data_IF_236826668388
#
_entry.id   IF_236826668388
#
_cell.length_a   1.000
_cell.length_b   1.000
_cell.length_c   1.000
_cell.angle_alpha   90.00
_cell.angle_beta   90.00
_cell.angle_gamma   90.00
#
_symmetry.space_group_name_H-M   'P 1'
#
loop_
_entity.id
_entity.type
_entity.pdbx_description
1 polymer ?
#
# COMPACT_ATOMS: atom_id res chain seq x y z
N UNK A 1 36.84 -2.64 14.41
CA UNK A 1 35.07 -2.36 14.42
C UNK A 1 35.21 -1.27 13.01
N UNK A 2 34.43 -2.06 11.96
CA UNK A 2 34.22 -1.56 10.62
C UNK A 2 33.04 -0.10 11.27
N UNK A 3 33.84 1.00 10.64
CA UNK A 3 33.24 2.28 10.64
C UNK A 3 32.44 2.84 9.50
N UNK A 4 31.75 1.28 8.95
CA UNK A 4 30.77 1.78 7.46
C UNK A 4 29.29 2.11 8.03
N UNK A 5 29.29 2.35 9.25
CA UNK A 5 27.92 2.80 9.63
C UNK A 5 27.08 3.62 9.38
N UNK A 6 26.13 3.42 8.64
CA UNK A 6 25.12 4.29 7.69
C UNK A 6 25.22 5.76 6.85
N UNK A 7 25.82 5.60 6.32
CA UNK A 7 25.85 6.78 5.23
C UNK A 7 24.44 7.56 5.13
N UNK A 8 23.29 6.55 5.19
CA UNK A 8 22.02 6.67 5.12
C UNK A 8 21.26 7.38 6.20
N UNK A 9 22.02 7.05 7.64
CA UNK A 9 21.59 7.66 8.78
C UNK A 9 22.38 8.88 9.25
N UNK A 10 21.63 9.34 10.26
CA UNK A 10 21.90 10.96 10.61
C UNK A 10 22.70 10.34 12.25
N UNK A 11 23.99 10.81 12.37
CA UNK A 11 24.83 10.87 13.72
C UNK A 11 24.09 11.44 15.15
N UNK A 12 24.19 10.30 16.16
CA UNK A 12 23.37 10.85 17.16
C UNK A 12 23.31 12.35 17.63
N UNK A 13 24.07 13.06 17.16
CA UNK A 13 24.51 14.36 17.80
C UNK A 13 24.11 15.20 16.94
N UNK A 14 22.79 15.18 15.65
CA UNK A 14 22.59 15.68 14.87
C UNK A 14 21.19 16.55 15.18
N UNK A 15 21.24 17.41 15.57
CA UNK A 15 20.04 18.10 16.04
C UNK A 15 19.31 18.39 15.09
N UNK A 16 18.38 18.17 14.37
CA UNK A 16 17.12 17.87 13.54
C UNK A 16 16.06 19.02 14.20
N UNK A 17 15.93 20.20 14.27
CA UNK A 17 15.25 21.05 14.51
C UNK A 17 14.04 21.40 13.51
N UNK A 18 14.46 20.93 12.59
CA UNK A 18 13.55 20.92 11.11
C UNK A 18 12.70 19.77 11.20
N UNK A 19 12.93 18.81 11.61
CA UNK A 19 11.64 17.96 11.58
C UNK A 19 10.33 18.19 11.27
N UNK A 20 9.32 17.92 10.44
CA UNK A 20 7.93 17.90 10.29
C UNK A 20 7.33 17.33 11.21
N UNK A 21 6.71 18.21 12.14
CA UNK A 21 5.89 17.79 13.45
C UNK A 21 5.48 16.26 13.56
N UNK A 22 5.25 15.51 12.42
CA UNK A 22 4.80 13.73 12.17
C UNK A 22 6.10 13.14 12.52
N UNK A 23 7.10 13.49 12.38
CA UNK A 23 8.41 12.72 12.49
C UNK A 23 9.48 12.83 14.09
N UNK A 24 8.28 13.57 14.70
CA UNK A 24 7.78 13.53 16.29
C UNK A 24 7.43 12.56 17.34
N UNK A 25 7.82 11.81 17.92
CA UNK A 25 6.94 10.67 18.89
C UNK A 25 5.63 11.64 19.20
N UNK A 26 5.01 10.84 19.48
CA UNK A 26 3.36 11.44 19.15
C UNK A 26 2.14 10.42 18.80
N UNK A 27 1.61 10.29 20.15
CA UNK A 27 0.16 9.88 20.01
C UNK A 27 -0.58 10.18 19.41
N UNK A 28 -0.84 11.69 18.83
CA UNK A 28 -1.62 12.07 17.76
C UNK A 28 -1.84 11.57 16.39
N UNK A 29 -2.86 11.03 16.48
CA UNK A 29 -3.36 10.38 15.00
C UNK A 29 -2.87 11.15 14.04
N UNK A 30 -2.15 11.11 12.67
CA UNK A 30 -1.89 11.60 11.45
C UNK A 30 -3.23 12.56 10.76
N UNK A 31 -3.31 14.12 10.67
CA UNK A 31 -4.47 14.57 10.32
C UNK A 31 -4.27 14.64 8.56
N UNK A 32 -5.64 14.46 8.03
CA UNK A 32 -5.57 14.37 6.33
C UNK A 32 -4.63 15.42 5.83
N UNK A 33 -4.39 16.82 6.03
CA UNK A 33 -3.48 17.84 5.85
C UNK A 33 -2.42 17.52 6.26
N UNK A 34 -1.40 16.91 7.02
CA UNK A 34 -0.34 15.94 7.19
C UNK A 34 -0.05 15.35 6.08
N UNK A 35 -0.96 13.75 5.89
CA UNK A 35 -0.64 12.90 5.02
C UNK A 35 -0.60 13.55 3.69
N UNK A 36 -1.06 14.34 3.67
CA UNK A 36 -1.17 15.51 1.90
C UNK A 36 0.04 15.74 1.88
N UNK A 37 0.94 16.54 3.02
CA UNK A 37 1.78 17.48 3.32
C UNK A 37 2.72 15.96 3.29
N UNK A 38 2.75 14.76 3.38
CA UNK A 38 3.97 13.75 3.29
C UNK A 38 3.74 13.15 1.78
N UNK A 39 2.76 13.21 1.05
CA UNK A 39 2.43 12.53 -0.38
C UNK A 39 2.93 13.50 -1.08
N UNK A 40 3.17 15.06 -0.86
CA UNK A 40 3.16 16.17 -1.50
C UNK A 40 4.99 15.86 -1.32
N UNK A 41 5.59 15.33 -0.59
CA UNK A 41 7.43 16.03 -0.05
C UNK A 41 8.03 14.67 -0.92
N UNK A 42 9.28 15.15 -0.97
CA UNK A 42 10.11 13.93 -1.39
C UNK A 42 10.66 12.74 -0.16
N UNK A 43 11.19 11.94 -0.13
CA UNK A 43 11.35 10.78 0.76
C UNK A 43 13.44 11.63 1.32
N UNK A 44 13.43 11.10 2.45
CA UNK A 44 14.35 11.85 3.12
C UNK A 44 16.09 11.12 2.71
N UNK A 45 16.49 11.91 2.59
CA UNK A 45 17.79 11.46 1.82
C UNK A 45 18.81 11.02 2.82
N UNK A 46 18.57 11.28 4.19
CA UNK A 46 19.02 10.56 5.75
C UNK A 46 18.13 10.54 6.37
N UNK A 47 18.04 9.39 7.02
CA UNK A 47 17.42 9.08 7.91
C UNK A 47 17.79 9.78 9.72
N UNK A 48 16.73 10.27 10.02
CA UNK A 48 17.10 11.23 11.52
C UNK A 48 16.97 10.51 12.59
N UNK A 49 17.90 10.54 13.18
CA UNK A 49 18.32 9.29 14.24
C UNK A 49 16.70 8.98 14.98
N UNK A 50 16.47 9.77 15.49
CA UNK A 50 14.80 9.83 15.83
C UNK A 50 14.07 8.91 15.54
N UNK A 51 14.34 8.22 14.48
CA UNK A 51 13.77 7.56 13.36
C UNK A 51 14.47 5.81 13.84
N UNK A 52 15.21 5.58 14.52
CA UNK A 52 15.96 5.05 14.81
C UNK A 52 15.33 4.06 15.87
N UNK A 53 15.51 2.86 15.50
CA UNK A 53 14.72 1.81 16.73
C UNK A 53 16.10 1.33 17.62
N UNK A 54 15.92 2.35 18.62
CA UNK A 54 17.20 2.43 19.47
C UNK A 54 16.45 1.20 20.88
N UNK A 55 15.05 1.23 21.23
CA UNK A 55 14.56 0.49 22.66
C UNK A 55 14.61 1.13 23.83
N UNK A 56 15.70 2.59 23.56
CA UNK A 56 15.80 3.51 24.69
C UNK A 56 14.41 4.24 25.27
N UNK A 57 13.67 4.71 24.32
CA UNK A 57 12.48 5.15 24.49
C UNK A 57 10.73 4.71 24.87
N UNK A 58 9.84 5.36 25.34
CA UNK A 58 8.62 4.65 25.24
C UNK A 58 7.68 4.53 23.64
N UNK A 59 8.31 4.71 23.08
CA UNK A 59 7.91 5.06 21.58
C UNK A 59 8.86 4.27 20.29
N UNK A 60 8.15 3.28 19.65
CA UNK A 60 8.60 2.99 18.32
C UNK A 60 7.84 3.57 17.27
N UNK A 61 9.50 3.58 16.48
CA UNK A 61 9.17 5.06 15.54
C UNK A 61 8.11 4.36 14.59
N UNK A 62 8.06 4.86 13.02
CA UNK A 62 7.35 4.61 12.11
C UNK A 62 7.98 3.96 11.31
N UNK A 63 7.47 2.68 10.10
CA UNK A 63 8.50 2.46 9.78
C UNK A 63 8.97 3.11 8.75
N UNK A 64 10.39 3.36 8.14
CA UNK A 64 10.27 3.90 7.05
C UNK A 64 11.24 2.95 6.03
N UNK A 65 11.40 2.72 5.19
CA UNK A 65 11.96 2.31 4.05
C UNK A 65 12.40 2.63 3.19
N UNK A 66 14.28 2.57 3.46
CA UNK A 66 15.09 2.61 1.99
C UNK A 66 14.79 2.17 1.07
N UNK A 67 14.60 3.18 0.19
CA UNK A 67 13.51 2.55 -1.21
C UNK A 67 14.17 3.42 -2.54
N UNK A 68 13.54 2.85 -3.83
CA UNK A 68 13.26 3.98 -4.70
C UNK A 68 11.81 3.08 -5.46
N UNK A 69 11.40 4.53 -6.16
CA UNK A 69 10.40 4.53 -6.88
C UNK A 69 10.35 3.69 -8.52
N UNK A 70 9.78 3.11 -8.66
CA UNK A 70 9.73 2.84 -9.92
C UNK A 70 7.97 3.00 -10.65
N UNK A 71 7.71 2.82 -12.03
CA UNK A 71 6.43 2.34 -12.70
C UNK A 71 6.21 1.11 -13.13
N UNK A 72 4.83 0.66 -12.13
CA UNK A 72 5.18 -0.94 -12.37
C UNK A 72 4.39 -1.21 -13.72
N UNK A 73 3.77 -0.53 -14.71
CA UNK A 73 3.80 -1.11 -16.25
C UNK A 73 5.14 -1.31 -16.56
N UNK A 74 6.69 -1.00 -16.42
CA UNK A 74 7.73 -1.43 -16.92
C UNK A 74 7.75 -2.71 -16.49
N UNK A 75 7.69 -2.82 -15.09
CA UNK A 75 7.68 -3.99 -14.39
C UNK A 75 6.91 -5.16 -14.98
N UNK A 76 6.04 -4.87 -15.29
CA UNK A 76 4.85 -5.90 -15.55
C UNK A 76 5.31 -6.32 -17.22
N UNK A 77 5.42 -5.25 -17.92
CA UNK A 77 5.83 -5.60 -19.44
C UNK A 77 7.20 -6.46 -19.57
N UNK A 78 8.15 -5.78 -18.93
CA UNK A 78 9.14 -6.75 -18.26
C UNK A 78 9.05 -8.27 -18.01
N UNK A 79 8.21 -8.25 -17.25
CA UNK A 79 8.39 -9.74 -17.08
C UNK A 79 7.28 -10.56 -18.19
N UNK A 80 6.27 -9.69 -18.80
CA UNK A 80 5.66 -10.58 -20.03
C UNK A 80 6.69 -10.64 -20.89
N UNK A 81 7.66 -10.17 -21.29
CA UNK A 81 8.74 -10.16 -22.59
C UNK A 81 9.56 -11.18 -21.84
N UNK A 82 9.63 -11.33 -20.75
CA UNK A 82 10.44 -12.33 -20.03
C UNK A 82 10.01 -13.63 -19.58
N UNK A 83 8.93 -13.97 -20.05
CA UNK A 83 7.95 -15.03 -19.28
C UNK A 83 8.19 -15.33 -18.14
N UNK A 84 8.32 -14.53 -17.29
CA UNK A 84 8.49 -14.39 -15.26
C UNK A 84 6.53 -14.01 -15.22
N UNK A 85 6.15 -13.73 -16.39
CA UNK A 85 3.94 -14.13 -15.35
C UNK A 85 3.80 -15.17 -14.52
N UNK A 86 3.40 -14.78 -13.25
CA UNK A 86 3.00 -15.60 -12.61
C UNK A 86 1.41 -15.27 -12.47
N UNK A 87 0.33 -16.96 -12.55
CA UNK A 87 -0.77 -16.50 -12.63
C UNK A 87 -1.53 -16.43 -11.50
N UNK A 88 -2.46 -15.30 -11.15
CA UNK A 88 -3.04 -15.93 -9.40
C UNK A 88 -3.49 -17.36 -10.06
N UNK A 89 -2.97 -18.21 -8.93
CA UNK A 89 -3.87 -19.51 -8.37
C UNK A 89 -5.50 -18.62 -8.08
N UNK A 90 -6.08 -19.39 -8.53
CA UNK A 90 -8.22 -18.77 -8.38
C UNK A 90 -8.18 -20.01 -7.44
N UNK A 91 -7.98 -19.45 -6.10
CA UNK A 91 -8.64 -20.16 -4.68
C UNK A 91 -9.97 -20.24 -5.58
N UNK A 92 -10.17 -22.23 -5.38
CA UNK A 92 -11.30 -22.66 -6.18
C UNK A 92 -11.71 -22.20 -4.84
N UNK A 93 -12.75 -21.33 -4.66
CA UNK A 93 -14.40 -21.07 -3.92
C UNK A 93 -14.61 -22.81 -4.04
N UNK A 94 -14.60 -23.51 -3.64
CA UNK A 94 -15.04 -25.01 -3.04
C UNK A 94 -16.48 -24.25 -2.90
N UNK A 95 -17.18 -24.46 -3.85
CA UNK A 95 -18.67 -23.83 -4.01
C UNK A 95 -19.48 -25.24 -2.51
N UNK A 96 -19.11 -25.32 -1.18
CA UNK A 96 -19.57 -25.52 -0.17
C UNK A 96 -21.10 -25.12 -0.32
N UNK A 97 -21.91 -25.92 -1.03
CA UNK A 97 -23.43 -26.31 -0.80
C UNK A 97 -23.38 -26.44 1.00
N UNK A 98 -24.35 -25.45 1.01
CA UNK A 98 -24.41 -25.07 2.67
C UNK A 98 -25.32 -26.24 2.52
N UNK A 99 -25.09 -27.22 2.77
CA UNK A 99 -26.02 -28.20 3.62
C UNK A 99 -27.04 -27.68 4.66
N UNK A 100 -28.14 -27.89 4.44
CA UNK A 100 -29.30 -26.70 5.16
C UNK A 100 -29.14 -26.69 6.42
N UNK A 101 -29.54 -25.50 6.96
CA UNK A 101 -28.78 -24.93 8.38
C UNK A 101 -29.96 -25.74 9.43
N UNK A 102 -28.85 -26.89 10.32
CA UNK A 102 -29.46 -27.72 11.37
C UNK A 102 -29.93 -26.76 12.23
N UNK A 103 -30.76 -26.79 12.59
CA UNK A 103 -31.86 -26.35 13.56
C UNK A 103 -30.52 -25.91 14.96
N UNK A 104 -30.45 -24.93 15.54
CA UNK A 104 -29.96 -24.77 16.99
C UNK A 104 -30.91 -24.67 17.94
N UNK A 105 -30.40 -25.28 19.21
CA UNK A 105 -31.33 -25.55 20.43
C UNK A 105 -31.05 -24.15 20.84
N UNK A 106 -32.20 -23.61 21.53
CA UNK A 106 -32.21 -22.33 22.21
C UNK A 106 -31.60 -22.81 23.67
N UNK A 107 -30.33 -22.31 24.15
CA UNK A 107 -30.04 -21.83 25.48
C UNK A 107 -30.42 -20.57 25.24
N UNK A 108 -31.39 -20.26 26.57
CA UNK A 108 -31.62 -18.95 27.71
C UNK A 108 -30.83 -18.88 28.32
N UNK A 109 -30.04 -17.75 28.09
CA UNK A 109 -29.23 -16.75 29.24
C UNK A 109 -30.08 -15.91 29.55
N UNK A 110 -29.55 -15.87 30.98
CA UNK A 110 -30.22 -15.41 32.02
C UNK A 110 -30.29 -13.53 31.84
N UNK A 111 -30.72 -12.90 31.54
CA UNK A 111 -30.74 -10.82 32.62
C UNK A 111 -30.15 -10.54 33.37
N UNK A 112 -29.07 -10.03 33.29
CA UNK A 112 -28.42 -10.05 34.86
C UNK A 112 -27.34 -8.54 34.71
N UNK A 113 -27.69 -7.18 35.71
CA UNK A 113 -27.86 -6.39 35.75
C UNK A 113 -27.05 -4.94 35.10
N UNK A 114 -27.82 -4.27 35.00
CA UNK A 114 -27.39 -2.96 34.98
C UNK A 114 -26.75 -2.16 36.04
N UNK A 115 -25.59 -1.63 35.99
CA UNK A 115 -24.72 -0.79 37.03
C UNK A 115 -24.58 0.83 35.89
N UNK A 116 -24.82 1.53 36.58
CA UNK A 116 -25.58 3.07 36.54
C UNK A 116 -24.27 3.40 37.43
N UNK A 117 -23.00 3.83 36.40
CA UNK A 117 -22.18 4.85 36.83
C UNK A 117 -22.29 6.04 36.36
N UNK A 118 -22.82 7.35 36.80
CA UNK A 118 -22.90 8.65 36.72
C UNK A 118 -21.24 9.14 36.37
N UNK A 119 -20.81 9.80 35.87
CA UNK A 119 -19.96 10.56 35.73
C UNK A 119 -20.53 12.13 35.10
N UNK A 120 -20.14 13.01 36.07
CA UNK A 120 -20.42 14.55 35.91
C UNK A 120 -19.50 15.15 34.45
N UNK A 121 -20.27 15.78 33.98
CA UNK A 121 -19.56 16.73 33.14
C UNK A 121 -19.40 18.03 33.62
N UNK A 122 -18.37 18.73 33.62
CA UNK A 122 -18.01 20.36 33.57
C UNK A 122 -17.95 20.84 32.44
N UNK A 123 -19.38 21.89 32.32
CA UNK A 123 -19.23 23.15 31.69
C UNK A 123 -18.10 23.62 31.27
N UNK A 124 -17.60 23.95 29.97
CA UNK A 124 -16.87 24.99 29.85
C UNK A 124 -17.27 25.91 28.50
N UNK A 125 -17.58 27.08 28.75
CA UNK A 125 -17.77 28.08 28.20
C UNK A 125 -17.57 28.08 26.17
N UNK A 126 -18.25 27.89 25.55
CA UNK A 126 -18.25 28.40 23.99
C UNK A 126 -18.71 30.17 24.07
N UNK A 127 -17.30 30.42 23.33
CA UNK A 127 -17.04 31.76 22.94
C UNK A 127 -17.75 31.93 21.67
N UNK A 128 -18.55 32.92 21.44
CA UNK A 128 -19.28 33.43 20.52
C UNK A 128 -17.66 34.13 18.92
N UNK A 129 -18.31 33.77 18.13
CA UNK A 129 -17.71 34.36 17.05
C UNK A 129 -18.36 34.02 15.46
N UNK A 130 -18.61 34.80 14.94
CA UNK A 130 -19.48 35.36 13.98
C UNK A 130 -18.55 35.75 13.11
N UNK A 131 -19.04 34.85 11.43
CA UNK A 131 -18.32 35.27 10.05
C UNK A 131 -18.82 34.54 9.14
N UNK A 132 -19.79 35.09 8.69
CA UNK A 132 -19.94 35.22 7.16
C UNK A 132 -18.45 35.35 6.32
N UNK A 133 -18.69 34.69 4.84
CA UNK A 133 -19.71 34.57 3.45
C UNK A 133 -18.70 33.26 3.08
N UNK A 134 -19.58 33.01 1.91
CA UNK A 134 -19.80 33.38 0.57
C UNK A 134 -20.05 32.27 -0.28
N UNK A 135 -21.44 32.56 -1.65
CA UNK A 135 -21.25 31.66 -2.19
C UNK A 135 -20.83 31.34 -3.33
N UNK A 136 -20.50 29.80 -3.75
CA UNK A 136 -21.23 30.02 -4.89
C UNK A 136 -21.26 28.45 -5.63
N UNK A 137 -22.22 27.85 -6.01
CA UNK A 137 -22.89 26.73 -6.29
C UNK A 137 -23.00 27.02 -7.81
N UNK A 138 -21.84 26.38 -8.05
CA UNK A 138 -21.84 26.03 -10.07
C UNK A 138 -22.26 24.57 -10.95
N UNK A 139 -23.71 25.05 -10.90
CA UNK A 139 -24.30 23.96 -11.50
C UNK A 139 -23.79 23.84 -13.23
N UNK A 140 -23.48 22.81 -13.38
CA UNK A 140 -23.36 22.51 -15.27
C UNK A 140 -23.86 20.98 -15.30
N UNK A 141 -25.33 21.35 -15.86
CA UNK A 141 -25.76 20.34 -16.69
C UNK A 141 -25.02 19.94 -17.30
N UNK A 142 -25.00 18.71 -18.06
CA UNK A 142 -24.28 18.25 -19.53
C UNK A 142 -25.50 17.09 -19.57
N UNK A 143 -25.65 17.29 -21.14
CA UNK A 143 -26.99 17.09 -21.78
C UNK A 143 -27.27 15.85 -21.69
N UNK A 144 -28.05 14.62 -21.99
CA UNK A 144 -28.14 13.49 -22.19
C UNK A 144 -28.37 13.87 -23.68
N UNK A 145 -27.36 13.11 -24.38
CA UNK A 145 -28.24 13.57 -26.31
C UNK A 145 -28.50 11.23 -26.59
N UNK A 146 -29.78 11.40 -26.63
CA UNK A 146 -30.71 10.37 -27.06
C UNK A 146 -30.37 10.01 -28.74
N UNK A 147 -30.86 8.79 -28.48
CA UNK A 147 -31.32 8.28 -30.28
C UNK A 147 -30.37 7.67 -31.50
N UNK A 148 -30.76 6.59 -31.59
CA UNK A 148 -30.73 5.70 -32.65
C UNK A 148 -30.35 4.16 -32.43
N UNK A 149 -30.84 3.04 -33.14
CA UNK A 149 -32.21 3.00 -33.95
C UNK A 149 -32.37 1.70 -34.13
N UNK A 150 -33.25 1.43 -34.44
CA UNK A 150 -34.29 0.16 -34.88
C UNK A 150 -33.29 -1.07 -35.89
N UNK A 151 -33.46 -1.96 -35.77
CA UNK A 151 -33.16 -3.30 -36.37
C UNK A 151 -33.33 -4.38 -36.28
N UNK A 152 -34.04 -4.78 -36.83
CA UNK A 152 -35.01 -6.08 -38.29
C UNK A 152 -34.99 -7.15 -36.84
N UNK A 153 -35.95 -7.78 -37.07
CA UNK A 153 -36.83 -8.62 -36.54
C UNK A 153 -36.41 -10.08 -37.69
N UNK A 154 -35.94 -11.35 -37.97
CA UNK A 154 -35.98 -12.58 -39.06
C UNK A 154 -36.11 -13.49 -38.37
N UNK A 155 -37.60 -13.84 -37.84
CA UNK A 155 -38.12 -15.19 -37.95
C UNK A 155 -37.57 -16.11 -39.19
N UNK A 156 -36.77 -17.20 -38.88
CA UNK A 156 -37.71 -18.39 -39.53
C UNK A 156 -36.27 -19.56 -39.23
N UNK A 157 -36.94 -20.63 -37.92
CA UNK A 157 -36.88 -21.79 -38.19
C UNK A 157 -35.97 -22.97 -39.31
N UNK A 158 -34.85 -23.27 -38.21
CA UNK A 158 -34.66 -24.88 -38.71
C UNK A 158 -34.60 -25.71 -37.57
N UNK A 159 -35.41 -26.32 -37.01
CA UNK A 159 -35.46 -27.28 -35.00
C UNK A 159 -34.91 -29.05 -35.58
N UNK A 160 -33.08 -28.60 -35.72
CA UNK A 160 -32.60 -29.62 -35.46
C UNK A 160 -32.57 -30.46 -33.74
N UNK A 161 -33.37 -30.84 -33.27
CA UNK A 161 -33.56 -31.32 -32.00
C UNK A 161 -33.01 -32.23 -31.19
N UNK A 162 -31.84 -32.88 -31.86
CA UNK A 162 -31.11 -33.97 -32.07
C UNK A 162 -29.54 -33.89 -31.68
N UNK A 163 -28.93 -32.85 -31.38
CA UNK A 163 -27.63 -33.21 -31.12
C UNK A 163 -27.64 -31.96 -29.97
N UNK A 164 -28.08 -31.46 -29.02
CA UNK A 164 -27.51 -30.58 -28.09
C UNK A 164 -27.54 -31.30 -26.62
N UNK A 165 -27.03 -32.42 -26.15
CA UNK A 165 -26.22 -32.28 -25.02
C UNK A 165 -24.67 -31.88 -25.18
N UNK A 166 -24.75 -30.67 -25.57
CA UNK A 166 -23.11 -30.36 -25.37
C UNK A 166 -22.67 -29.86 -23.89
N UNK A 167 -22.54 -30.66 -23.35
CA UNK A 167 -21.28 -29.94 -22.06
C UNK A 167 -21.47 -28.82 -21.88
N UNK A 168 -22.47 -28.00 -21.33
CA UNK A 168 -22.05 -27.05 -20.28
C UNK A 168 -20.73 -27.46 -19.51
N UNK A 169 -19.02 -27.27 -20.48
CA UNK A 169 -18.53 -26.95 -19.78
C UNK A 169 -17.76 -25.78 -18.90
N UNK A 170 -17.81 -25.46 -18.00
CA UNK A 170 -17.75 -24.18 -17.40
C UNK A 170 -16.60 -23.21 -17.94
N UNK A 171 -16.83 -22.21 -18.79
CA UNK A 171 -15.99 -21.22 -19.29
C UNK A 171 -14.85 -21.19 -18.59
N UNK A 172 -13.94 -21.76 -18.90
CA UNK A 172 -12.74 -21.64 -18.06
C UNK A 172 -12.16 -20.31 -18.29
N UNK A 173 -12.62 -19.25 -17.21
CA UNK A 173 -12.35 -18.03 -17.14
C UNK A 173 -10.37 -18.01 -17.86
N UNK A 174 -9.88 -17.10 -18.29
CA UNK A 174 -8.48 -17.03 -18.74
C UNK A 174 -8.13 -16.82 -17.45
N UNK A 175 -6.43 -17.41 -17.22
CA UNK A 175 -5.99 -17.00 -15.87
C UNK A 175 -5.95 -15.25 -15.80
N UNK A 176 -5.97 -14.66 -14.54
CA UNK A 176 -5.95 -13.97 -14.07
C UNK A 176 -4.58 -13.29 -13.51
N UNK A 177 -3.75 -13.01 -14.61
CA UNK A 177 -2.05 -12.40 -13.95
C UNK A 177 -2.25 -12.08 -12.23
N UNK A 178 -1.27 -12.62 -11.86
CA UNK A 178 -0.80 -12.34 -10.15
C UNK A 178 0.28 -10.64 -11.02
N UNK A 179 -0.21 -9.96 -10.96
CA UNK A 179 0.61 -8.69 -11.60
C UNK A 179 1.55 -8.42 -9.92
N UNK A 180 1.55 -8.76 -8.90
CA UNK A 180 2.34 -8.42 -8.05
C UNK A 180 3.41 -9.88 -8.01
N UNK A 181 2.95 -10.62 -7.82
CA UNK A 181 3.94 -12.10 -8.10
C UNK A 181 4.75 -11.86 -9.49
N UNK A 182 4.11 -11.50 -10.74
CA UNK A 182 4.96 -10.78 -12.21
C UNK A 182 6.24 -10.25 -11.66
N UNK A 183 5.23 -8.90 -11.57
CA UNK A 183 6.50 -8.31 -10.54
C UNK A 183 7.56 -8.07 -10.00
N UNK A 184 7.70 -9.23 -8.37
CA UNK A 184 8.36 -9.97 -8.44
C UNK A 184 9.26 -10.56 -8.73
N UNK A 185 8.93 -11.40 -9.83
CA UNK A 185 9.70 -12.20 -10.58
C UNK A 185 10.53 -11.08 -11.76
N UNK A 186 10.16 -10.12 -12.31
CA UNK A 186 10.85 -9.33 -13.00
C UNK A 186 11.80 -8.81 -12.24
N UNK A 187 11.55 -8.05 -10.86
CA UNK A 187 12.68 -7.30 -9.63
C UNK A 187 13.76 -8.25 -9.87
N UNK A 188 13.60 -9.21 -9.03
CA UNK A 188 14.74 -10.53 -8.96
C UNK A 188 15.27 -10.61 -10.19
N UNK A 189 14.76 -11.11 -11.36
CA UNK A 189 15.73 -10.98 -13.06
C UNK A 189 16.46 -10.17 -12.73
N UNK A 190 15.84 -8.82 -12.91
CA UNK A 190 16.38 -7.62 -13.35
C UNK A 190 17.67 -7.14 -12.23
N UNK A 191 17.52 -7.64 -10.93
CA UNK A 191 18.98 -7.47 -9.94
C UNK A 191 20.03 -8.46 -10.38
N UNK A 192 19.16 -10.04 -10.92
CA UNK A 192 20.53 -10.59 -11.29
C UNK A 192 21.08 -10.15 -12.54
N UNK A 193 20.22 -9.97 -14.08
CA UNK A 193 21.10 -9.16 -14.76
C UNK A 193 21.91 -8.00 -14.69
N UNK A 194 21.00 -7.08 -13.90
CA UNK A 194 22.29 -5.59 -12.96
C UNK A 194 23.88 -6.45 -12.49
N UNK A 195 23.99 -7.17 -11.95
CA UNK A 195 24.81 -7.94 -11.29
C UNK A 195 24.89 -7.31 -9.46
N UNK A 196 23.62 -7.19 -9.24
CA UNK A 196 22.98 -6.53 -7.77
C UNK A 196 23.00 -7.47 -6.93
N UNK A 197 23.73 -7.47 -5.84
CA UNK A 197 23.41 -9.02 -5.05
C UNK A 197 22.85 -8.00 -3.81
N UNK A 198 21.89 -8.21 -4.19
CA UNK A 198 20.76 -8.40 -2.84
C UNK A 198 19.89 -9.44 -2.25
N UNK A 199 19.80 -9.37 -0.86
CA UNK A 199 19.00 -10.87 -0.49
C UNK A 199 17.94 -10.85 -0.87
N UNK A 200 16.93 -11.98 -1.11
CA UNK A 200 15.76 -12.05 -1.48
C UNK A 200 14.91 -11.54 -0.26
N UNK A 201 15.36 -12.03 0.92
CA UNK A 201 14.27 -11.11 1.90
C UNK A 201 14.19 -9.82 2.32
N UNK A 202 15.13 -8.98 1.24
CA UNK A 202 14.73 -7.28 1.80
C UNK A 202 14.70 -7.20 0.38
N UNK A 203 14.74 -7.42 -0.67
CA UNK A 203 14.01 -6.96 -1.70
C UNK A 203 12.74 -7.10 -1.56
N UNK A 204 12.08 -6.26 -1.17
CA UNK A 204 10.52 -6.12 -1.23
C UNK A 204 9.70 -5.07 -1.93
N UNK A 205 8.43 -5.36 -2.61
CA UNK A 205 7.25 -4.14 -3.04
C UNK A 205 6.45 -4.26 -2.62
N UNK A 206 6.92 -2.34 -1.51
CA UNK A 206 6.07 -1.98 -0.55
C UNK A 206 5.17 -0.90 -1.29
N UNK A 207 4.53 -0.17 0.17
CA UNK A 207 3.64 0.64 -0.23
C UNK A 207 4.42 1.98 0.48
N UNK A 208 5.12 3.28 0.06
CA UNK A 208 5.24 4.36 0.35
C UNK A 208 4.14 5.60 0.45
N UNK A 209 4.62 6.46 1.48
CA UNK A 209 3.29 8.08 0.88
C UNK A 209 3.71 8.98 0.40
N UNK A 210 5.40 8.98 0.73
CA UNK A 210 6.45 10.17 0.31
C UNK A 210 5.92 10.54 -1.64
N UNK A 211 6.16 11.36 -2.41
CA UNK A 211 6.03 11.27 -3.60
C UNK A 211 4.16 10.82 -4.32
N UNK A 212 3.45 10.54 -3.30
CA UNK A 212 1.85 9.78 -3.67
C UNK A 212 1.63 11.15 -4.32
N UNK A 213 1.29 12.27 -4.00
CA UNK A 213 0.44 13.28 -4.76
C UNK A 213 0.74 13.72 -6.20
N UNK A 214 2.27 13.31 -6.47
CA UNK A 214 2.72 13.36 -7.74
C UNK A 214 3.03 12.18 -9.05
N UNK A 215 2.74 11.18 -8.14
CA UNK A 215 3.28 9.65 -9.00
C UNK A 215 1.89 9.33 -9.63
N UNK A 216 1.74 8.35 -10.14
CA UNK A 216 0.11 7.06 -10.64
C UNK A 216 0.10 6.29 -9.53
N UNK A 217 1.48 5.79 -8.73
CA UNK A 217 1.59 4.59 -7.95
C UNK A 217 2.32 5.01 -6.67
N UNK A 218 1.50 4.54 -5.57
CA UNK A 218 2.19 4.30 -4.23
C UNK A 218 3.43 3.19 -3.99
N UNK A 219 3.82 2.38 -5.05
CA UNK A 219 4.57 1.50 -4.89
C UNK A 219 6.12 1.55 -5.08
N UNK A 220 6.45 1.37 -4.40
CA UNK A 220 7.88 1.59 -3.53
C UNK A 220 9.13 0.22 -4.11
N UNK A 221 10.19 -0.01 -4.08
CA UNK A 221 10.99 -1.29 -4.29
C UNK A 221 12.00 -0.68 -2.68
N UNK A 222 11.54 -1.35 -2.19
CA UNK A 222 12.40 -1.27 -0.82
C UNK A 222 13.61 -2.35 -0.55
N UNK A 223 14.21 -1.92 -0.08
CA UNK A 223 15.70 -2.69 0.10
C UNK A 223 15.93 -3.52 1.98
N UNK A 224 15.46 -2.01 2.73
CA UNK A 224 15.49 -2.82 4.09
C UNK A 224 14.57 -1.54 4.50
N UNK A 225 14.20 -1.89 5.91
CA UNK A 225 13.34 -0.37 6.99
C UNK A 225 14.79 -0.21 8.09
N UNK A 226 14.16 0.66 8.43
CA UNK A 226 14.88 1.08 9.69
C UNK A 226 15.01 0.36 10.87
N UNK A 227 14.13 -0.95 10.49
CA UNK A 227 14.48 -1.84 11.90
C UNK A 227 15.16 -2.95 11.24
N UNK A 228 15.38 -2.88 9.75
CA UNK A 228 17.31 -3.61 9.41
C UNK A 228 18.11 -2.94 9.12
N UNK A 229 18.52 -2.21 10.11
CA UNK A 229 19.65 -1.29 10.08
C UNK A 229 20.20 -2.02 11.55
N UNK A 230 19.63 -3.13 11.66
CA UNK A 230 21.03 -4.43 12.67
C UNK A 230 21.71 -5.28 11.79
N UNK A 231 21.19 -5.67 10.30
CA UNK A 231 21.31 -6.61 9.85
C UNK A 231 23.02 -6.51 9.41
N UNK A 232 23.53 -7.54 9.40
CA UNK A 232 25.00 -7.76 8.61
C UNK A 232 25.01 -8.17 7.60
N UNK A 233 23.85 -8.52 6.64
CA UNK A 233 24.11 -8.24 4.90
C UNK A 233 23.01 -7.50 4.34
N UNK A 234 23.04 -5.90 5.02
CA UNK A 234 22.45 -4.51 4.17
C UNK A 234 22.92 -5.05 2.59
N UNK A 235 22.53 -4.84 1.82
CA UNK A 235 22.20 -4.61 0.27
C UNK A 235 23.47 -3.26 0.54
N UNK A 236 24.71 -3.07 -0.72
CA UNK A 236 25.28 -2.25 -0.93
C UNK A 236 24.83 -1.06 -1.36
N UNK A 237 25.17 0.53 -1.52
CA UNK A 237 24.87 1.29 -2.28
C UNK A 237 25.09 1.10 -3.18
N UNK A 238 26.28 0.39 -4.14
CA UNK A 238 26.40 0.19 -5.32
C UNK A 238 25.20 -0.65 -6.34
N UNK A 239 24.97 -1.52 -5.23
CA UNK A 239 23.76 -2.80 -5.66
C UNK A 239 22.35 -2.19 -6.04
N UNK A 240 22.15 -1.14 -4.65
CA UNK A 240 21.01 -0.30 -4.86
C UNK A 240 20.87 0.20 -6.14
N UNK A 241 22.13 0.90 -6.73
CA UNK A 241 22.31 1.88 -7.46
C UNK A 241 22.40 1.50 -8.93
N UNK A 242 23.11 0.17 -8.87
CA UNK A 242 22.60 -1.00 -10.09
C UNK A 242 21.19 -0.92 -10.53
N UNK A 243 20.88 -1.55 -9.45
CA UNK A 243 19.10 -1.89 -9.38
C UNK A 243 18.18 -0.40 -9.67
N UNK A 244 18.55 0.48 -9.05
CA UNK A 244 17.56 1.69 -9.78
C UNK A 244 17.93 2.26 -11.01
N UNK A 245 19.07 1.69 -11.66
CA UNK A 245 19.65 1.94 -13.26
C UNK A 245 18.80 1.29 -13.73
N UNK A 246 18.65 -0.35 -13.65
CA UNK A 246 18.00 -1.55 -14.13
C UNK A 246 16.38 -0.90 -14.27
N UNK A 247 15.79 -0.55 -12.85
CA UNK A 247 14.36 -0.46 -13.56
C UNK A 247 14.00 1.15 -13.60
N UNK A 248 14.95 2.17 -14.45
CA UNK A 248 14.41 3.06 -14.77
C UNK A 248 14.08 4.20 -14.00
N UNK A 249 14.35 3.81 -12.69
CA UNK A 249 13.68 4.92 -12.09
C UNK A 249 14.95 6.17 -11.90
N UNK A 250 14.06 7.28 -12.00
CA UNK A 250 14.81 8.72 -12.50
C UNK A 250 15.28 9.66 -11.20
N UNK A 251 14.96 8.86 -9.55
CA UNK A 251 15.43 9.75 -8.66
C UNK A 251 16.00 8.82 -7.65
N UNK A 252 16.96 9.14 -6.95
CA UNK A 252 18.03 8.60 -5.89
C UNK A 252 16.83 8.00 -4.88
N UNK A 253 18.00 7.03 -4.16
CA UNK A 253 16.71 6.13 -3.29
C UNK A 253 17.01 7.59 -2.05
N UNK A 254 16.19 6.76 -0.91
CA UNK A 254 15.66 7.48 -0.61
C UNK A 254 14.73 6.64 0.91
N UNK A 255 14.33 7.19 1.96
CA UNK A 255 14.14 7.12 2.95
C UNK A 255 11.84 7.52 2.81
N UNK A 256 11.77 6.53 2.94
CA UNK A 256 9.81 6.45 2.55
C UNK A 256 9.39 5.77 3.67
N UNK A 257 8.08 6.73 4.19
CA UNK A 257 7.16 6.38 5.09
C UNK A 257 6.15 5.45 4.74
N UNK A 258 6.37 4.22 5.56
CA UNK A 258 5.64 2.94 5.38
C UNK A 258 3.97 3.89 5.27
N UNK A 259 3.10 3.30 4.40
CA UNK A 259 1.52 3.44 4.19
C UNK A 259 0.96 2.92 4.97
N UNK A 260 1.10 2.00 5.66
CA UNK A 260 0.36 1.17 6.73
C UNK A 260 0.95 0.84 8.00
N UNK A 261 2.23 1.36 8.29
CA UNK A 261 2.88 1.45 9.39
C UNK A 261 3.25 2.98 9.99
N UNK A 262 2.92 4.05 9.50
CA UNK A 262 3.30 4.99 9.50
C UNK A 262 3.34 5.94 11.05
N UNK A 263 2.52 5.38 12.18
CA UNK A 263 2.53 6.30 13.85
C UNK A 263 3.01 5.71 14.29
N UNK A 264 3.74 6.60 14.88
CA UNK A 264 4.28 6.01 16.98
C UNK A 264 3.87 5.23 17.08
N UNK A 265 4.20 3.68 17.80
CA UNK A 265 3.40 3.01 18.36
C UNK A 265 4.23 2.71 20.17
N UNK A 266 3.41 2.18 20.79
CA UNK A 266 4.07 2.20 22.31
C UNK A 266 4.86 0.55 21.64
N UNK A 267 5.94 0.48 22.67
CA UNK A 267 6.72 -0.18 22.74
C UNK A 267 5.80 -1.33 23.84
N UNK A 268 5.27 -2.26 23.60
CA UNK A 268 4.96 -3.45 24.67
C UNK A 268 6.15 -4.36 25.34
#
# INVERSE_FOLDING_TARGET
MTDWQWLTVDTPDTELNDLLPRYRPTRRPMTAAEFEAISNSHPLAILPWILVPDGLGDFAPPVMHYAIDFVPDQLVAYAEEHDLVEDKEVEQEEDHEQDEPREEPKCKLNAGQEQDEQREEPDSERSAGQGQEREQRGESDLEHGEEGEEGSESEEEDYDFRRLKTRNAPRRKAPTMDRIGSMRCALRALAIEAGAHIPTRLLKISLGIQRMGVRETSLIISFYSNYDLKAGDLPTTEDIEKLRVAVGSQHPPGWYLDRSDYRWERYY
#
